data_IF_449836047755
#
_entry.id   IF_449836047755
#
_cell.length_a   1.000
_cell.length_b   1.000
_cell.length_c   1.000
_cell.angle_alpha   90.00
_cell.angle_beta   90.00
_cell.angle_gamma   90.00
#
_symmetry.space_group_name_H-M   'P 1'
#
loop_
_entity.id
_entity.type
_entity.pdbx_description
1 polymer ?
#
# COMPACT_ATOMS: atom_id res chain seq x y z
N UNK A 1 -63.73 -31.71 46.15
CA UNK A 1 -62.43 -31.82 45.59
C UNK A 1 -62.78 -32.74 44.21
N UNK A 2 -62.19 -31.81 42.93
CA UNK A 2 -62.02 -32.08 42.00
C UNK A 2 -62.33 -30.42 41.09
N UNK A 3 -62.01 -30.25 40.34
CA UNK A 3 -60.82 -30.59 39.25
C UNK A 3 -59.45 -29.31 38.90
N UNK A 4 -58.70 -30.12 38.57
CA UNK A 4 -57.37 -29.76 37.90
C UNK A 4 -57.29 -29.11 36.62
N UNK A 5 -56.81 -27.75 35.74
CA UNK A 5 -56.65 -27.25 34.55
C UNK A 5 -55.57 -26.53 34.71
N UNK A 6 -54.54 -27.02 34.17
CA UNK A 6 -52.96 -26.15 33.86
C UNK A 6 -53.33 -25.61 32.84
N UNK A 7 -52.74 -24.02 32.70
CA UNK A 7 -52.25 -23.92 31.49
C UNK A 7 -51.55 -22.83 31.29
N UNK A 8 -50.41 -23.74 30.37
CA UNK A 8 -49.27 -23.27 30.03
C UNK A 8 -49.22 -22.13 28.88
N UNK A 9 -48.48 -21.14 28.75
CA UNK A 9 -48.11 -20.24 27.90
C UNK A 9 -46.97 -19.96 27.85
N UNK A 10 -45.80 -20.47 27.49
CA UNK A 10 -45.10 -20.32 26.42
C UNK A 10 -44.95 -19.34 25.81
N UNK A 11 -44.48 -17.95 26.17
CA UNK A 11 -44.23 -16.47 25.55
C UNK A 11 -42.97 -16.87 24.55
N UNK A 12 -43.04 -17.63 23.45
CA UNK A 12 -41.77 -17.54 22.49
C UNK A 12 -41.21 -16.19 22.40
N UNK A 13 -40.86 -15.03 22.54
CA UNK A 13 -40.45 -13.63 22.22
C UNK A 13 -39.34 -14.13 21.39
N UNK A 14 -39.43 -14.80 20.17
CA UNK A 14 -39.06 -14.51 18.81
C UNK A 14 -38.24 -13.21 18.32
N UNK A 15 -37.46 -12.55 19.36
CA UNK A 15 -37.19 -11.42 18.68
C UNK A 15 -35.90 -11.74 17.60
N UNK A 16 -36.84 -11.00 16.25
CA UNK A 16 -35.65 -11.03 14.91
C UNK A 16 -34.78 -9.96 15.49
N UNK A 17 -33.48 -10.44 15.66
CA UNK A 17 -31.93 -9.68 15.93
C UNK A 17 -32.05 -9.03 14.04
N UNK A 18 -32.28 -7.75 13.55
CA UNK A 18 -32.16 -7.51 12.14
C UNK A 18 -30.41 -8.09 11.94
N UNK A 19 -30.23 -8.87 11.19
CA UNK A 19 -28.99 -9.62 10.29
C UNK A 19 -28.42 -8.13 9.79
N UNK A 20 -27.44 -7.50 10.31
CA UNK A 20 -26.77 -6.13 9.96
C UNK A 20 -26.35 -6.43 8.35
N UNK A 21 -26.74 -6.64 7.44
CA UNK A 21 -26.58 -6.49 6.21
C UNK A 21 -24.98 -5.71 5.80
N UNK A 22 -24.17 -6.06 6.27
CA UNK A 22 -22.73 -5.11 5.55
C UNK A 22 -22.92 -5.15 4.47
N UNK A 23 -23.34 -4.09 3.79
CA UNK A 23 -22.91 -2.83 2.76
C UNK A 23 -21.62 -2.83 2.55
N UNK A 24 -21.27 -3.97 1.50
CA UNK A 24 -19.85 -3.64 1.00
C UNK A 24 -19.74 -2.87 0.43
N UNK A 25 -19.21 -1.89 0.52
CA UNK A 25 -19.14 -0.55 0.07
C UNK A 25 -18.36 -0.93 -1.34
N UNK A 26 -18.57 -0.73 -2.45
CA UNK A 26 -17.88 -1.00 -3.74
C UNK A 26 -16.60 -0.27 -3.53
N UNK A 27 -15.42 -1.31 -3.43
CA UNK A 27 -13.81 -0.28 -3.76
C UNK A 27 -14.19 0.76 -4.40
N UNK A 28 -14.17 1.78 -4.25
CA UNK A 28 -14.12 2.75 -5.41
C UNK A 28 -13.12 3.10 -6.12
N UNK A 29 -12.65 2.13 -7.13
CA UNK A 29 -11.16 2.51 -7.76
C UNK A 29 -10.97 3.75 -8.14
N UNK A 30 -10.32 4.24 -7.59
CA UNK A 30 -9.36 5.59 -7.47
C UNK A 30 -8.61 4.83 -8.85
N UNK A 31 -8.25 6.37 -10.34
CA UNK A 31 -7.18 6.21 -10.94
C UNK A 31 -6.96 7.56 -10.59
N UNK A 32 -5.57 8.01 -11.36
CA UNK A 32 -4.93 8.36 -11.78
C UNK A 32 -4.05 8.68 -12.68
N UNK A 33 -4.22 10.00 -13.65
CA UNK A 33 -3.22 9.73 -14.77
C UNK A 33 -1.73 10.26 -14.11
N UNK A 34 -0.82 9.08 -14.35
CA UNK A 34 0.54 9.82 -14.25
C UNK A 34 1.31 10.88 -15.31
N UNK A 35 1.34 11.81 -14.94
CA UNK A 35 2.54 12.26 -16.46
C UNK A 35 3.84 12.61 -16.67
N UNK A 36 4.53 12.16 -14.89
CA UNK A 36 5.77 12.24 -14.36
C UNK A 36 6.34 11.02 -14.33
N UNK A 37 6.46 10.02 -15.43
CA UNK A 37 7.45 8.86 -15.74
C UNK A 37 9.12 8.77 -16.40
N UNK A 38 9.67 7.90 -15.80
CA UNK A 38 11.16 7.51 -15.90
C UNK A 38 10.91 6.88 -16.81
N UNK A 39 11.27 6.16 -18.36
CA UNK A 39 11.34 4.68 -18.18
C UNK A 39 13.25 4.50 -18.34
N UNK A 40 13.73 3.38 -17.75
CA UNK A 40 15.41 3.42 -18.03
C UNK A 40 14.80 1.67 -18.85
N UNK A 41 15.86 1.88 -19.53
CA UNK A 41 16.26 0.83 -20.27
C UNK A 41 17.32 0.14 -19.29
N UNK A 42 17.11 -1.58 -19.25
CA UNK A 42 18.39 -2.26 -18.51
C UNK A 42 19.18 -3.41 -18.94
N UNK A 43 20.21 -3.42 -19.27
CA UNK A 43 21.39 -3.63 -20.48
C UNK A 43 21.73 -4.86 -19.63
N UNK A 44 21.51 -5.99 -20.24
CA UNK A 44 22.50 -7.22 -19.42
C UNK A 44 24.03 -7.06 -19.97
N UNK A 45 25.04 -8.37 -19.77
CA UNK A 45 26.05 -8.00 -19.71
C UNK A 45 26.39 -8.62 -21.34
N UNK A 46 25.49 -8.89 -22.03
CA UNK A 46 25.61 -8.78 -23.66
C UNK A 46 25.21 -7.81 -24.00
N UNK A 47 24.52 -6.42 -23.77
CA UNK A 47 24.36 -5.13 -24.39
C UNK A 47 23.14 -5.42 -24.78
N UNK A 48 22.53 -6.74 -24.53
CA UNK A 48 21.19 -6.71 -24.86
C UNK A 48 19.90 -5.80 -24.33
N UNK A 49 19.12 -5.20 -24.27
CA UNK A 49 18.09 -4.26 -23.43
C UNK A 49 17.03 -5.82 -23.24
N UNK A 50 17.10 -5.87 -22.09
CA UNK A 50 16.05 -6.60 -21.70
C UNK A 50 14.97 -6.52 -20.72
N UNK A 51 14.80 -5.13 -20.51
CA UNK A 51 13.80 -4.98 -19.68
C UNK A 51 13.84 -3.07 -19.71
N UNK A 52 12.54 -3.00 -20.02
CA UNK A 52 12.38 -1.36 -19.39
C UNK A 52 11.58 -1.53 -18.03
N UNK A 53 12.49 -0.59 -17.39
CA UNK A 53 12.01 -0.01 -16.23
C UNK A 53 11.48 1.02 -15.85
N UNK A 54 10.12 0.84 -14.88
CA UNK A 54 9.16 2.37 -15.09
C UNK A 54 9.86 3.03 -13.74
N UNK A 55 9.35 4.26 -13.60
CA UNK A 55 9.82 5.05 -12.77
C UNK A 55 9.46 5.99 -12.41
N UNK A 56 8.77 6.09 -10.80
CA UNK A 56 7.40 7.44 -11.08
C UNK A 56 7.85 7.97 -9.59
N UNK A 57 7.70 9.11 -9.58
CA UNK A 57 7.70 10.10 -8.44
C UNK A 57 7.07 10.26 -7.06
N UNK A 58 7.77 9.71 -6.10
CA UNK A 58 7.14 8.76 -5.16
C UNK A 58 6.44 9.62 -4.64
N UNK A 59 6.57 11.40 -4.10
CA UNK A 59 5.78 12.38 -3.75
C UNK A 59 4.31 12.37 -4.13
N UNK A 60 4.52 12.53 -5.69
CA UNK A 60 3.29 12.50 -6.07
C UNK A 60 2.28 11.36 -6.43
N UNK A 61 2.81 10.32 -6.61
CA UNK A 61 1.68 9.09 -6.44
C UNK A 61 1.39 9.20 -5.18
N UNK A 62 2.40 9.22 -4.29
CA UNK A 62 1.97 8.48 -2.62
C UNK A 62 0.73 9.42 -2.14
N UNK A 63 1.14 11.03 -2.95
CA UNK A 63 0.22 11.88 -1.52
C UNK A 63 -1.00 11.59 -2.49
N UNK A 64 -1.46 11.89 -3.79
CA UNK A 64 -2.71 11.81 -4.59
C UNK A 64 -3.36 10.56 -4.68
N UNK A 65 -3.04 9.39 -3.80
CA UNK A 65 -3.60 8.45 -3.03
C UNK A 65 -3.73 8.59 -1.59
N UNK A 66 -3.48 9.17 -1.12
CA UNK A 66 -3.80 9.69 0.40
C UNK A 66 -2.51 9.35 1.52
N UNK A 67 -1.15 8.80 0.63
CA UNK A 67 -0.25 8.77 1.90
C UNK A 67 0.55 10.14 2.07
N UNK A 68 0.93 9.91 3.08
CA UNK A 68 1.78 11.06 3.55
C UNK A 68 3.43 10.75 3.06
N UNK A 69 4.32 12.04 2.68
CA UNK A 69 5.58 11.77 2.38
C UNK A 69 6.48 12.84 2.76
N UNK A 70 7.38 12.55 3.74
CA UNK A 70 8.39 13.30 4.17
C UNK A 70 9.57 13.22 3.73
N UNK A 71 10.73 14.27 3.86
CA UNK A 71 11.79 14.57 3.43
C UNK A 71 12.77 14.66 4.36
N UNK A 72 13.53 13.86 5.00
CA UNK A 72 14.64 13.86 5.89
C UNK A 72 16.32 14.60 5.20
N UNK A 73 16.25 15.70 4.81
CA UNK A 73 16.91 16.50 4.40
C UNK A 73 18.45 16.28 4.93
N UNK A 74 18.98 15.78 6.36
CA UNK A 74 20.30 15.69 7.56
C UNK A 74 20.46 14.19 6.97
N UNK A 75 19.18 13.57 6.78
CA UNK A 75 19.85 11.91 6.53
C UNK A 75 19.25 11.35 5.13
N UNK A 76 19.37 12.04 4.29
CA UNK A 76 18.85 11.46 2.80
C UNK A 76 17.88 10.60 2.13
N UNK A 77 16.73 10.47 2.88
CA UNK A 77 15.69 9.88 2.76
C UNK A 77 14.13 10.31 2.68
N UNK A 78 13.55 9.77 2.21
CA UNK A 78 12.16 9.43 2.15
C UNK A 78 11.63 8.81 3.30
N UNK A 79 10.40 9.63 4.12
CA UNK A 79 9.59 8.76 5.00
C UNK A 79 8.41 8.58 4.78
N UNK A 80 7.61 7.33 4.01
CA UNK A 80 6.04 7.40 3.44
C UNK A 80 5.22 6.85 4.91
N UNK A 81 4.57 7.30 4.90
CA UNK A 81 3.26 6.71 6.00
C UNK A 81 1.85 6.71 5.53
N UNK A 82 0.93 5.43 6.37
CA UNK A 82 -0.26 5.88 5.79
C UNK A 82 -1.20 6.95 6.55
N UNK A 83 -1.54 7.65 5.53
CA UNK A 83 -2.55 9.06 5.96
C UNK A 83 -3.46 8.82 5.80
N UNK A 84 -4.45 9.54 6.23
CA UNK A 84 -6.11 9.61 5.48
C UNK A 84 -6.37 8.00 5.97
N UNK A 85 -6.19 7.28 6.53
CA UNK A 85 -7.01 5.88 7.25
C UNK A 85 -6.32 4.96 6.10
N UNK A 86 -5.16 5.18 5.21
CA UNK A 86 -4.47 4.29 4.20
C UNK A 86 -3.39 3.36 5.41
N UNK A 87 -3.22 2.02 5.15
CA UNK A 87 -2.08 1.24 5.94
C UNK A 87 -1.13 0.85 4.63
N UNK A 88 -0.07 0.65 4.74
CA UNK A 88 1.04 0.60 3.80
C UNK A 88 0.83 -1.38 4.40
N UNK A 89 1.34 -2.31 3.50
CA UNK A 89 1.96 -3.85 3.83
C UNK A 89 2.80 -4.17 3.38
N UNK A 90 3.26 -4.89 3.98
CA UNK A 90 4.74 -5.62 3.69
C UNK A 90 4.61 -6.53 2.77
N UNK A 91 5.38 -7.50 2.38
CA UNK A 91 5.63 -8.80 1.67
C UNK A 91 4.52 -9.46 1.77
N UNK A 92 4.54 -9.77 3.26
CA UNK A 92 4.06 -11.15 3.82
C UNK A 92 2.36 -10.64 3.65
N UNK A 93 1.82 -9.12 3.42
CA UNK A 93 0.57 -8.75 3.59
C UNK A 93 0.36 -7.87 5.36
N UNK A 94 1.14 -8.04 6.08
CA UNK A 94 1.64 -7.24 7.20
C UNK A 94 1.54 -5.71 7.25
N UNK A 95 1.08 -5.42 8.06
CA UNK A 95 0.28 -4.15 8.07
C UNK A 95 1.92 -3.45 8.48
N UNK A 96 2.56 -2.38 8.31
CA UNK A 96 3.45 -1.72 8.35
C UNK A 96 3.35 -0.15 8.60
N UNK A 97 3.78 -0.03 9.65
CA UNK A 97 3.73 1.78 9.59
C UNK A 97 4.61 3.08 9.17
N UNK A 98 5.41 2.59 8.03
CA UNK A 98 6.23 3.70 7.18
C UNK A 98 7.10 2.42 6.63
N UNK A 99 7.54 2.83 5.58
CA UNK A 99 8.28 2.64 4.34
C UNK A 99 9.61 3.64 4.49
N UNK A 100 11.09 3.28 4.43
CA UNK A 100 11.99 4.77 4.09
C UNK A 100 12.82 4.60 2.86
N UNK A 101 12.81 5.18 2.28
CA UNK A 101 13.43 4.71 0.77
C UNK A 101 14.42 6.22 0.68
N UNK A 102 16.30 5.31 0.42
CA UNK A 102 17.02 5.96 0.23
C UNK A 102 17.99 6.33 -1.50
N UNK A 103 18.05 7.37 -1.80
CA UNK A 103 18.71 6.97 -3.10
C UNK A 103 19.49 6.68 -3.62
N UNK A 104 19.86 5.96 -4.16
CA UNK A 104 21.03 4.75 -4.66
C UNK A 104 21.10 3.27 -3.62
N UNK A 105 19.78 3.31 -2.56
CA UNK A 105 19.80 2.22 -1.74
C UNK A 105 18.83 0.87 -2.70
N UNK A 106 19.79 -0.45 -2.19
CA UNK A 106 19.37 -1.50 -3.24
C UNK A 106 18.06 -1.74 -1.84
N UNK A 107 18.34 -1.58 -0.93
CA UNK A 107 16.87 -1.41 0.07
C UNK A 107 15.91 -1.09 0.52
N UNK A 108 15.00 -1.07 0.83
CA UNK A 108 13.78 -0.55 1.41
C UNK A 108 13.75 -0.82 3.42
N UNK A 109 13.74 0.04 4.40
CA UNK A 109 13.68 0.18 5.09
C UNK A 109 12.10 -0.11 5.52
N UNK A 110 11.63 -0.96 6.13
CA UNK A 110 9.82 -1.40 6.46
C UNK A 110 9.93 -0.88 8.18
N UNK A 111 9.14 -0.08 8.62
CA UNK A 111 9.04 -0.05 9.90
C UNK A 111 7.89 -0.35 10.27
N UNK A 112 7.64 -1.27 11.70
CA UNK A 112 6.44 -1.45 12.37
C UNK A 112 6.53 -1.18 13.85
N UNK A 113 5.46 -1.43 14.56
CA UNK A 113 5.66 -0.67 16.10
C UNK A 113 6.84 -1.41 16.63
N UNK A 114 7.28 -2.57 16.36
CA UNK A 114 8.28 -3.84 17.23
C UNK A 114 9.58 -3.56 16.71
N UNK A 115 9.70 -3.35 15.19
CA UNK A 115 10.85 -3.87 14.38
C UNK A 115 11.12 -3.07 13.12
N UNK A 116 12.42 -3.22 12.64
CA UNK A 116 12.78 -2.75 11.28
C UNK A 116 12.93 -3.94 10.68
N UNK A 117 12.41 -4.07 9.32
CA UNK A 117 12.42 -5.05 8.25
C UNK A 117 13.53 -4.51 7.03
N UNK A 118 14.04 -5.36 6.44
CA UNK A 118 14.59 -5.04 5.40
C UNK A 118 14.47 -5.60 3.92
N UNK A 119 13.70 -4.41 2.89
CA UNK A 119 13.36 -5.92 2.02
C UNK A 119 14.19 -4.98 0.32
N UNK A 120 14.95 -5.82 -0.14
CA UNK A 120 15.65 -5.58 -1.29
C UNK A 120 14.84 -5.11 -2.19
N UNK A 121 15.44 -4.53 -3.07
CA UNK A 121 15.13 -4.18 -4.42
C UNK A 121 16.09 -5.34 -5.44
N UNK A 122 15.90 -5.55 -7.01
CA UNK A 122 16.25 -5.62 -7.86
C UNK A 122 17.55 -5.09 -8.12
N UNK A 123 18.79 -5.53 -8.89
CA UNK A 123 19.46 -4.46 -9.26
C UNK A 123 19.35 -3.53 -10.21
N UNK A 124 19.41 -2.63 -10.27
CA UNK A 124 18.88 -1.45 -11.27
C UNK A 124 18.10 -0.40 -11.09
N UNK A 125 17.22 -1.04 -9.85
CA UNK A 125 16.00 -0.27 -9.43
C UNK A 125 15.88 0.65 -8.09
N UNK A 126 17.18 1.04 -8.01
CA UNK A 126 17.65 1.77 -6.93
C UNK A 126 16.82 2.84 -7.15
N UNK A 127 16.26 3.53 -6.16
CA UNK A 127 15.58 5.08 -6.14
C UNK A 127 16.80 6.38 -6.40
N UNK A 128 16.34 7.08 -7.35
CA UNK A 128 16.88 8.19 -7.22
C UNK A 128 16.25 9.39 -7.47
N UNK A 129 17.44 10.65 -7.47
CA UNK A 129 16.79 11.88 -7.40
C UNK A 129 17.06 12.56 -8.71
N UNK A 130 15.88 13.07 -9.42
CA UNK A 130 16.19 14.08 -10.26
C UNK A 130 15.29 14.98 -10.84
N UNK A 131 15.25 15.93 -10.79
CA UNK A 131 15.15 17.57 -10.68
C UNK A 131 14.25 17.69 -9.55
N UNK A 132 14.84 17.36 -8.52
CA UNK A 132 14.24 17.51 -7.07
C UNK A 132 13.33 16.95 -6.83
N UNK A 133 13.38 15.53 -7.50
CA UNK A 133 12.16 14.64 -6.93
C UNK A 133 12.68 12.97 -7.05
N UNK A 134 12.57 12.57 -5.89
CA UNK A 134 12.70 11.27 -5.59
C UNK A 134 11.64 10.24 -6.44
N UNK A 135 12.48 9.72 -7.35
CA UNK A 135 11.80 8.28 -8.36
C UNK A 135 12.43 7.42 -7.68
N UNK A 136 11.03 6.19 -7.85
CA UNK A 136 11.10 4.85 -7.15
C UNK A 136 10.43 4.16 -8.46
N UNK A 137 11.11 2.45 -8.39
CA UNK A 137 10.63 1.92 -9.31
C UNK A 137 9.37 1.36 -9.68
N UNK A 138 8.45 0.86 -10.34
CA UNK A 138 6.84 0.52 -10.26
C UNK A 138 6.24 -0.34 -9.47
N UNK A 139 7.05 -1.29 -9.25
CA UNK A 139 7.13 -2.27 -8.13
C UNK A 139 7.28 -1.89 -6.95
N UNK A 140 7.50 -0.82 -6.41
CA UNK A 140 7.38 -0.13 -4.77
C UNK A 140 6.16 -0.44 -4.83
N UNK A 141 5.33 0.77 -5.71
CA UNK A 141 4.12 1.20 -5.93
C UNK A 141 2.89 -0.64 -5.90
N UNK A 142 3.53 -1.03 -6.22
CA UNK A 142 2.41 -2.58 -6.37
C UNK A 142 2.40 -3.05 -5.16
N UNK A 143 3.73 -3.07 -4.59
CA UNK A 143 4.02 -4.26 -3.45
C UNK A 143 3.14 -3.22 -2.11
N UNK A 144 4.00 -2.38 -2.00
CA UNK A 144 3.39 -1.92 -0.18
C UNK A 144 2.37 -1.01 -0.34
N UNK A 145 1.74 -0.51 -1.55
CA UNK A 145 0.58 0.52 -1.79
C UNK A 145 -0.75 -0.63 -2.50
N UNK A 146 -0.20 -1.52 -2.79
CA UNK A 146 -1.12 -1.96 -3.71
C UNK A 146 -1.97 -1.30 -5.15
N UNK A 147 -0.91 -0.68 -5.38
CA UNK A 147 -1.40 0.32 -6.71
C UNK A 147 -0.29 -0.54 -7.88
N UNK A 148 -1.29 -0.04 -8.96
CA UNK A 148 -1.09 -1.04 -10.20
C UNK A 148 -1.15 0.00 -11.30
N UNK A 149 0.41 0.25 -12.09
CA UNK A 149 0.27 0.61 -12.75
C UNK A 149 -0.87 0.58 -14.43
N UNK A 150 -1.35 1.42 -15.31
CA UNK A 150 -2.49 0.81 -16.20
C UNK A 150 -2.05 1.56 -17.17
N UNK A 151 -1.65 0.82 -18.25
CA UNK A 151 -0.79 1.25 -19.53
C UNK A 151 -2.15 1.49 -20.75
N UNK A 152 -2.66 2.46 -20.76
CA UNK A 152 -3.76 2.43 -21.81
C UNK A 152 -3.18 2.55 -23.34
#
# INVERSE_FOLDING_TARGET
>A
MKKLTILISLIIALTMVPLGSFANEPVSEKSITVQDCIVKLIYDNENNPQEEANFYGLRHICESFGYDVEWDSGQNYAIVTGGNGKTLTDTDGNNIDALVIRPGAYVIELLDERNGKLDELPAGYEPFIENNRLYVHSSVFEKYFGLKAVID
#
